data_IF_615048002356
#
_entry.id   IF_615048002356
#
_cell.length_a   1.000
_cell.length_b   1.000
_cell.length_c   1.000
_cell.angle_alpha   90.00
_cell.angle_beta   90.00
_cell.angle_gamma   90.00
#
_symmetry.space_group_name_H-M   'P 1'
#
loop_
_entity.id
_entity.type
_entity.pdbx_description
1 polymer ?
#
# COMPACT_ATOMS: atom_id res chain seq x y z
N UNK A 1 17.69 13.60 -1.82
CA UNK A 1 17.55 15.61 -2.69
C UNK A 1 16.62 15.50 -1.35
N UNK A 2 16.21 16.80 -0.97
CA UNK A 2 15.05 17.83 -0.72
C UNK A 2 14.35 18.55 -1.78
N UNK A 3 13.15 18.10 -2.07
CA UNK A 3 12.10 18.86 -2.89
C UNK A 3 11.96 20.26 -2.69
N UNK A 4 12.87 21.13 -3.45
CA UNK A 4 12.63 22.51 -3.46
C UNK A 4 11.42 23.14 -3.06
N UNK A 5 11.01 24.50 -2.64
CA UNK A 5 9.87 25.16 -2.63
C UNK A 5 9.41 25.66 -3.60
N UNK A 6 7.73 25.67 -3.78
CA UNK A 6 7.17 25.56 -4.77
C UNK A 6 6.66 24.45 -5.36
N UNK A 7 6.53 24.86 -7.07
CA UNK A 7 6.09 23.93 -7.42
C UNK A 7 7.10 22.56 -7.83
N UNK A 8 6.87 21.80 -8.13
CA UNK A 8 7.07 20.81 -9.07
C UNK A 8 6.72 20.29 -10.24
N UNK A 9 7.11 19.90 -11.36
CA UNK A 9 6.15 19.10 -12.40
C UNK A 9 6.62 17.68 -11.97
N UNK A 10 5.00 17.24 -12.35
CA UNK A 10 5.40 15.56 -12.56
C UNK A 10 5.21 15.35 -14.09
N UNK A 11 6.07 14.65 -14.97
CA UNK A 11 5.26 14.36 -15.94
C UNK A 11 4.63 13.27 -16.02
N UNK A 12 3.66 13.52 -17.19
CA UNK A 12 2.83 12.72 -18.05
C UNK A 12 2.99 11.25 -17.79
N UNK A 13 2.32 10.73 -17.51
CA UNK A 13 2.42 8.84 -17.16
C UNK A 13 2.40 8.99 -16.14
N UNK A 14 2.94 9.24 -15.30
CA UNK A 14 3.29 9.31 -13.39
C UNK A 14 2.14 9.55 -12.84
N UNK A 15 2.19 9.35 -11.36
CA UNK A 15 2.20 9.53 -10.19
C UNK A 15 2.86 10.19 -9.29
N UNK A 16 2.52 11.01 -8.36
CA UNK A 16 2.68 11.11 -7.19
C UNK A 16 2.09 11.25 -6.11
N UNK A 17 2.95 10.90 -4.82
CA UNK A 17 2.29 10.41 -3.79
C UNK A 17 3.19 11.38 -2.36
N UNK A 18 2.39 11.91 -1.66
CA UNK A 18 2.84 12.41 -0.15
C UNK A 18 3.06 11.36 0.95
N UNK A 19 4.07 10.42 0.81
CA UNK A 19 4.35 9.58 1.75
C UNK A 19 4.92 10.08 3.82
N UNK A 20 3.56 10.08 4.36
CA UNK A 20 4.12 10.10 5.65
C UNK A 20 4.43 8.83 6.36
N UNK A 21 5.66 9.29 6.88
CA UNK A 21 6.33 7.86 7.55
C UNK A 21 6.09 7.99 9.15
N UNK A 22 6.04 7.00 10.08
CA UNK A 22 4.98 6.92 11.48
C UNK A 22 5.83 6.01 12.31
N UNK A 23 6.11 5.70 13.05
CA UNK A 23 6.70 5.16 14.19
C UNK A 23 6.01 5.10 15.48
N UNK A 24 6.37 3.63 15.86
CA UNK A 24 6.36 3.46 17.67
C UNK A 24 7.55 3.16 18.36
N UNK A 25 8.10 3.96 19.17
CA UNK A 25 9.10 3.62 20.12
C UNK A 25 8.83 2.71 21.29
N UNK A 26 7.42 2.66 21.91
CA UNK A 26 7.55 1.14 22.77
C UNK A 26 5.87 0.97 22.33
N UNK A 27 5.24 -0.15 23.45
CA UNK A 27 4.90 -0.77 23.17
C UNK A 27 3.65 -0.20 23.48
N UNK A 28 2.11 0.01 22.65
CA UNK A 28 1.16 1.39 23.25
C UNK A 28 -0.05 0.41 24.20
N UNK A 29 -0.69 0.85 24.93
CA UNK A 29 -1.94 0.11 25.61
C UNK A 29 -2.94 0.04 23.62
N UNK A 30 -3.23 -1.50 24.01
CA UNK A 30 -4.13 -1.61 22.84
C UNK A 30 -5.53 -1.17 23.03
N UNK A 31 -6.15 -0.61 22.02
CA UNK A 31 -7.21 0.35 22.09
C UNK A 31 -8.68 -1.20 22.25
N UNK A 32 -9.52 -0.14 22.67
CA UNK A 32 -10.90 -1.37 23.15
C UNK A 32 -11.48 -1.62 21.25
N UNK A 33 -11.41 -3.25 21.51
CA UNK A 33 -12.45 -3.86 20.47
C UNK A 33 -13.47 -4.63 20.56
N UNK A 34 -14.30 -5.11 19.72
CA UNK A 34 -15.32 -5.87 19.92
C UNK A 34 -15.13 -7.39 20.30
N UNK A 35 -15.69 -7.97 20.92
CA UNK A 35 -15.35 -8.91 21.67
C UNK A 35 -16.02 -10.35 20.92
N UNK A 36 -17.38 -10.35 20.26
CA UNK A 36 -16.97 -11.36 19.43
C UNK A 36 -17.77 -10.48 17.80
N UNK A 37 -16.86 -10.99 17.24
CA UNK A 37 -16.57 -10.93 15.57
C UNK A 37 -16.60 -12.10 15.19
N UNK A 38 -16.55 -12.32 13.69
CA UNK A 38 -16.63 -13.24 12.85
C UNK A 38 -15.43 -13.39 12.13
N UNK A 39 -14.11 -12.92 13.00
CA UNK A 39 -12.78 -13.05 12.04
C UNK A 39 -11.56 -13.56 12.63
N UNK A 40 -11.09 -14.18 11.84
CA UNK A 40 -10.01 -15.14 12.09
C UNK A 40 -8.50 -14.56 11.71
N UNK A 41 -7.43 -14.49 12.55
CA UNK A 41 -6.25 -14.11 11.71
C UNK A 41 -5.62 -15.47 11.75
N UNK A 42 -5.19 -15.71 10.54
CA UNK A 42 -4.58 -16.78 10.03
C UNK A 42 -3.37 -16.55 9.44
N UNK A 43 -1.97 -16.61 10.09
CA UNK A 43 -0.57 -17.27 9.55
C UNK A 43 -0.56 -17.65 8.69
N UNK A 44 0.16 -17.31 7.65
CA UNK A 44 0.89 -18.14 6.42
C UNK A 44 2.05 -18.04 6.43
N UNK A 45 2.73 -19.08 6.98
CA UNK A 45 4.00 -19.90 7.35
C UNK A 45 5.08 -19.99 5.48
N UNK A 46 4.43 -20.05 4.77
CA UNK A 46 5.00 -20.24 3.08
C UNK A 46 3.87 -19.90 2.64
N UNK A 47 3.86 -18.38 2.52
CA UNK A 47 2.73 -17.72 1.19
C UNK A 47 3.17 -18.61 -0.21
N UNK A 48 2.33 -19.03 -0.43
CA UNK A 48 2.21 -18.86 -2.29
C UNK A 48 2.00 -17.77 -2.66
N UNK A 49 3.21 -17.56 -3.93
CA UNK A 49 3.18 -15.87 -4.75
C UNK A 49 1.85 -15.64 -5.41
N UNK A 50 0.99 -16.68 -6.12
CA UNK A 50 -0.02 -16.06 -6.63
C UNK A 50 -1.42 -15.75 -5.49
N UNK A 51 -1.50 -16.58 -4.35
CA UNK A 51 -2.14 -16.80 -3.49
C UNK A 51 -2.18 -15.15 -2.72
N UNK A 52 -0.80 -14.61 -2.60
CA UNK A 52 -0.53 -13.15 -1.55
C UNK A 52 -0.88 -12.05 -2.94
N UNK A 53 -0.42 -12.56 -4.07
CA UNK A 53 -0.97 -10.94 -5.46
C UNK A 53 -2.41 -10.92 -5.21
N UNK A 54 -3.20 -11.87 -5.19
CA UNK A 54 -4.22 -12.07 -5.28
C UNK A 54 -4.89 -11.66 -4.54
N UNK A 55 -4.32 -11.66 -2.72
CA UNK A 55 -5.23 -11.25 -1.64
C UNK A 55 -4.74 -9.77 -1.64
N UNK A 56 -3.24 -9.36 -1.95
CA UNK A 56 -2.57 -7.73 -2.44
C UNK A 56 -3.69 -6.88 -2.87
N UNK A 57 -3.74 -7.58 -4.47
CA UNK A 57 -4.93 -6.89 -5.13
C UNK A 57 -5.93 -6.70 -4.52
N UNK A 58 -6.48 -7.71 -4.19
CA UNK A 58 -8.18 -7.38 -3.63
C UNK A 58 -8.13 -6.56 -2.67
N UNK A 59 -7.11 -6.01 -2.04
CA UNK A 59 -7.17 -5.23 -0.80
C UNK A 59 -6.25 -3.56 -1.13
N UNK A 60 -5.72 -3.22 -2.30
CA UNK A 60 -5.08 -2.43 -2.68
C UNK A 60 -5.19 -1.86 -3.45
N UNK A 61 -5.82 -2.85 -4.62
CA UNK A 61 -5.93 -1.86 -6.24
C UNK A 61 -6.86 -0.99 -5.90
N UNK A 62 -7.76 -0.38 -4.96
CA UNK A 62 -8.02 0.64 -5.47
C UNK A 62 -7.02 2.01 -4.77
N UNK A 63 -6.13 1.71 -3.74
CA UNK A 63 -5.59 2.72 -3.67
C UNK A 63 -4.21 2.39 -4.20
N UNK A 64 -3.64 2.08 -5.15
CA UNK A 64 -2.84 2.10 -6.31
C UNK A 64 -1.39 1.24 -6.30
N UNK A 65 -1.86 0.02 -5.13
CA UNK A 65 -0.60 -0.72 -4.74
C UNK A 65 -0.49 -1.96 -5.53
N UNK A 66 0.64 -1.84 -6.42
CA UNK A 66 1.18 -2.18 -7.16
C UNK A 66 2.72 -2.86 -7.14
N UNK A 67 3.11 -2.75 -6.27
CA UNK A 67 4.78 -3.01 -5.79
C UNK A 67 5.13 -4.42 -5.78
N UNK A 68 4.42 -5.02 -4.93
CA UNK A 68 4.40 -6.78 -5.39
C UNK A 68 4.13 -7.20 -6.60
N UNK A 69 2.54 -6.75 -7.48
CA UNK A 69 2.75 -7.27 -8.48
C UNK A 69 3.67 -7.27 -9.60
N UNK A 70 4.40 -6.21 -9.56
CA UNK A 70 5.51 -6.20 -10.45
C UNK A 70 6.42 -6.83 -9.84
N UNK A 71 7.11 -7.47 -8.80
CA UNK A 71 7.93 -8.10 -8.56
C UNK A 71 8.14 -9.10 -8.89
N UNK A 72 9.03 -9.54 -8.99
CA UNK A 72 9.87 -11.15 -9.51
C UNK A 72 9.16 -12.01 -8.84
N UNK A 73 8.40 -13.03 -9.10
CA UNK A 73 8.17 -14.30 -8.58
C UNK A 73 9.05 -14.73 -7.49
N UNK A 74 10.34 -15.06 -7.64
CA UNK A 74 11.73 -15.17 -6.93
C UNK A 74 11.95 -14.32 -6.03
N UNK A 75 12.24 -13.19 -6.68
CA UNK A 75 12.00 -11.55 -5.09
C UNK A 75 11.12 -11.94 -4.20
N UNK A 76 9.66 -12.02 -4.65
CA UNK A 76 8.61 -12.05 -3.60
C UNK A 76 8.70 -12.87 -2.68
N UNK A 77 8.67 -14.36 -3.33
CA UNK A 77 9.24 -15.32 -2.15
C UNK A 77 10.11 -15.44 -1.47
N UNK A 78 11.58 -14.78 -1.72
CA UNK A 78 12.56 -14.75 -1.15
C UNK A 78 11.98 -13.94 0.22
N UNK A 79 10.94 -12.77 0.18
CA UNK A 79 10.70 -12.03 1.28
C UNK A 79 9.51 -12.64 1.83
N UNK A 80 8.75 -12.97 0.90
CA UNK A 80 7.25 -13.61 1.51
C UNK A 80 7.63 -14.84 2.91
N UNK A 81 8.64 -15.97 2.53
CA UNK A 81 9.00 -17.07 2.80
C UNK A 81 10.02 -16.49 4.07
N UNK A 82 10.94 -15.42 4.23
CA UNK A 82 11.82 -15.10 5.64
C UNK A 82 11.59 -15.77 6.48
N UNK A 83 12.46 -16.21 7.41
CA UNK A 83 12.04 -16.19 8.52
C UNK A 83 11.85 -15.06 9.60
N UNK A 84 12.30 -13.41 8.42
CA UNK A 84 11.81 -12.78 9.18
C UNK A 84 11.02 -11.79 8.73
N UNK A 85 9.69 -12.19 7.78
CA UNK A 85 8.55 -12.08 7.48
C UNK A 85 7.31 -12.30 7.81
N UNK A 86 6.50 -12.19 8.31
CA UNK A 86 5.12 -12.56 8.92
C UNK A 86 3.83 -12.22 8.06
N UNK A 87 3.74 -13.33 7.45
CA UNK A 87 1.95 -12.82 6.31
C UNK A 87 0.94 -13.74 7.02
N UNK A 88 -0.43 -12.60 7.43
CA UNK A 88 -1.18 -12.80 7.97
C UNK A 88 -2.42 -12.84 6.80
N UNK A 89 -3.63 -13.58 6.39
CA UNK A 89 -4.58 -12.99 6.56
C UNK A 89 -5.73 -13.15 7.29
N UNK A 90 -7.01 -11.74 7.10
CA UNK A 90 -7.73 -11.88 7.55
C UNK A 90 -8.84 -12.53 7.08
N UNK A 91 -9.80 -13.56 7.74
CA UNK A 91 -10.50 -14.53 7.08
C UNK A 91 -11.99 -14.05 7.60
N UNK A 92 -13.21 -14.06 6.87
CA UNK A 92 -14.01 -13.72 7.17
C UNK A 92 -14.81 -14.82 6.43
N UNK A 93 -15.46 -15.74 6.65
CA UNK A 93 -16.57 -16.99 6.39
C UNK A 93 -16.02 -17.30 5.31
N UNK A 94 -14.27 -17.64 5.62
CA UNK A 94 -14.08 -18.77 4.84
C UNK A 94 -13.46 -18.21 3.85
N UNK A 95 -12.93 -16.76 3.57
CA UNK A 95 -12.29 -16.10 2.55
C UNK A 95 -11.36 -15.10 3.59
N UNK A 96 -10.32 -15.07 2.64
CA UNK A 96 -9.19 -13.98 2.91
C UNK A 96 -9.33 -12.54 2.23
N UNK A 97 -9.49 -11.65 3.39
CA UNK A 97 -10.72 -10.38 3.10
C UNK A 97 -9.79 -9.07 3.55
N UNK A 98 -8.55 -10.08 4.67
CA UNK A 98 -7.23 -8.48 4.78
C UNK A 98 -5.99 -9.10 4.85
N UNK A 99 -5.11 -8.30 4.53
CA UNK A 99 -3.56 -8.46 4.59
C UNK A 99 -2.52 -7.84 5.80
N UNK A 100 -2.01 -8.64 6.38
CA UNK A 100 -0.98 -7.83 7.34
C UNK A 100 0.34 -8.60 7.00
N UNK A 101 1.40 -7.28 6.23
CA UNK A 101 2.60 -8.08 6.68
C UNK A 101 3.41 -7.32 7.46
N UNK A 102 4.56 -8.05 8.28
CA UNK A 102 5.27 -7.76 9.49
C UNK A 102 6.79 -8.01 8.91
N UNK A 103 7.42 -6.94 8.74
CA UNK A 103 9.18 -7.41 8.36
C UNK A 103 10.19 -7.06 9.08
N UNK A 104 10.51 -7.69 9.45
CA UNK A 104 11.57 -8.00 10.66
C UNK A 104 12.88 -8.04 10.66
N UNK A 105 13.20 -7.84 9.06
CA UNK A 105 14.69 -8.09 9.07
C UNK A 105 15.61 -7.10 8.83
N UNK A 106 14.83 -6.02 9.37
CA UNK A 106 15.79 -4.50 10.02
C UNK A 106 15.90 -5.04 11.88
N UNK A 107 17.08 -5.32 11.96
CA UNK A 107 17.66 -5.65 13.15
C UNK A 107 16.88 -4.49 14.47
N UNK A 108 16.46 -5.56 15.06
CA UNK A 108 15.56 -4.35 16.56
C UNK A 108 14.57 -3.51 15.88
N UNK A 109 14.04 -3.80 14.70
CA UNK A 109 12.68 -3.09 14.36
C UNK A 109 11.56 -3.77 13.39
N UNK A 110 10.83 -3.36 12.96
CA UNK A 110 9.91 -3.89 12.78
C UNK A 110 8.65 -3.19 11.53
N UNK A 111 8.66 -3.51 10.24
CA UNK A 111 8.01 -2.77 9.41
C UNK A 111 6.62 -3.34 9.69
N UNK A 112 5.44 -2.12 9.66
CA UNK A 112 4.15 -3.06 9.22
C UNK A 112 4.55 -2.53 8.09
N UNK A 113 4.97 -3.56 6.82
CA UNK A 113 5.12 -3.44 5.23
C UNK A 113 3.73 -3.14 4.52
N UNK A 114 2.82 -3.98 5.19
CA UNK A 114 1.20 -4.03 4.30
C UNK A 114 0.05 -4.27 5.50
N UNK A 115 -0.59 -3.16 5.19
CA UNK A 115 -1.96 -3.53 6.28
C UNK A 115 -3.33 -3.06 5.46
N UNK A 116 -4.01 -4.01 4.92
CA UNK A 116 -4.90 -3.78 4.07
C UNK A 116 -6.38 -4.65 4.05
N UNK A 117 -7.22 -4.12 3.88
CA UNK A 117 -8.67 -4.80 4.20
C UNK A 117 -9.47 -4.36 2.94
N UNK A 118 -10.42 -5.47 2.85
CA UNK A 118 -11.36 -5.61 1.82
C UNK A 118 -12.65 -4.60 2.26
N UNK A 119 -12.86 -3.72 1.07
CA UNK A 119 -13.93 -2.67 1.08
C UNK A 119 -15.08 -3.16 1.75
N UNK A 120 -15.60 -4.27 1.99
CA UNK A 120 -16.67 -4.65 2.88
C UNK A 120 -16.44 -4.72 4.25
N UNK A 121 -15.24 -4.77 4.86
CA UNK A 121 -14.90 -4.74 5.93
C UNK A 121 -14.97 -3.13 7.13
N UNK A 122 -15.01 -2.17 6.01
CA UNK A 122 -14.96 -0.78 6.36
C UNK A 122 -15.71 -0.31 7.59
N UNK A 123 -16.01 0.45 8.35
CA UNK A 123 -16.40 0.79 9.51
C UNK A 123 -16.96 -0.14 10.34
N UNK A 124 -16.65 -1.77 9.89
CA UNK A 124 -17.14 -2.87 10.92
C UNK A 124 -16.23 -2.59 12.48
N UNK A 125 -14.85 -1.73 12.27
CA UNK A 125 -13.96 -1.88 13.11
C UNK A 125 -13.13 -3.18 12.99
N UNK A 126 -12.84 -4.07 11.76
CA UNK A 126 -12.01 -5.03 11.82
C UNK A 126 -10.56 -4.30 11.80
N UNK A 127 -10.22 -3.24 11.11
CA UNK A 127 -9.02 -2.12 10.91
C UNK A 127 -8.59 -2.15 12.63
N UNK A 128 -9.19 -1.55 13.42
CA UNK A 128 -8.93 -1.80 14.87
C UNK A 128 -8.62 -3.12 15.46
N UNK A 129 -9.28 -3.89 14.96
CA UNK A 129 -9.23 -5.34 15.51
C UNK A 129 -7.95 -6.13 14.84
N UNK A 130 -7.58 -5.78 13.84
CA UNK A 130 -6.26 -6.25 13.08
C UNK A 130 -5.26 -5.53 13.07
N UNK A 131 -5.03 -4.15 13.49
CA UNK A 131 -4.31 -3.29 14.19
C UNK A 131 -4.01 -3.76 15.62
N UNK A 132 -4.96 -4.31 16.33
CA UNK A 132 -4.62 -4.83 17.47
C UNK A 132 -3.69 -5.76 17.68
N UNK A 133 -3.63 -7.09 16.89
CA UNK A 133 -3.08 -8.16 16.67
C UNK A 133 -1.82 -7.44 15.48
N UNK A 134 -1.79 -6.64 14.89
CA UNK A 134 -0.61 -6.50 14.59
C UNK A 134 0.33 -5.77 15.05
N UNK A 135 -0.01 -4.99 16.83
CA UNK A 135 0.94 -4.16 17.68
C UNK A 135 1.36 -5.86 18.66
N UNK A 136 0.74 -6.42 18.79
CA UNK A 136 0.68 -7.48 19.74
C UNK A 136 1.53 -8.68 18.97
N UNK A 137 1.71 -9.15 17.53
CA UNK A 137 2.59 -9.98 17.05
C UNK A 137 3.83 -9.05 16.70
N UNK A 138 3.94 -7.54 16.68
CA UNK A 138 5.13 -7.18 16.53
C UNK A 138 5.72 -6.46 17.69
N UNK A 139 5.26 -6.25 18.58
CA UNK A 139 6.17 -6.51 19.97
C UNK A 139 6.38 -7.83 20.82
N UNK A 140 6.12 -8.87 20.44
CA UNK A 140 6.25 -10.73 20.65
C UNK A 140 7.70 -10.03 20.14
N UNK A 141 8.51 -9.74 19.65
CA UNK A 141 9.98 -9.79 19.02
C UNK A 141 10.51 -8.78 19.98
N UNK A 142 11.62 -8.76 19.94
CA UNK A 142 12.23 -7.69 21.03
C UNK A 142 12.50 -6.57 19.76
N UNK A 143 11.71 -5.57 19.76
CA UNK A 143 12.35 -5.04 18.50
C UNK A 143 12.09 -3.46 19.72
N UNK A 144 12.73 -2.35 19.17
CA UNK A 144 12.71 -1.13 20.14
C UNK A 144 11.97 -0.17 18.56
N UNK A 145 11.70 -0.63 17.60
CA UNK A 145 10.66 0.24 16.91
C UNK A 145 9.75 -0.69 15.59
N UNK A 146 8.49 0.15 15.89
CA UNK A 146 7.37 -0.17 14.94
C UNK A 146 7.40 0.48 14.31
N UNK A 147 7.37 0.92 12.59
CA UNK A 147 7.54 1.89 11.79
C UNK A 147 6.27 1.60 10.50
N UNK A 148 5.84 2.35 10.01
CA UNK A 148 4.97 2.48 8.66
C UNK A 148 4.74 3.90 8.06
N UNK A 149 4.52 3.43 6.98
CA UNK A 149 4.46 4.32 6.42
C UNK A 149 3.14 4.11 5.14
N UNK A 150 2.65 5.62 4.87
CA UNK A 150 1.31 5.41 4.46
C UNK A 150 1.42 6.81 3.38
N UNK A 151 0.42 6.84 2.44
CA UNK A 151 0.55 7.80 1.01
C UNK A 151 -0.90 8.51 1.10
N UNK A 152 -0.71 9.75 0.11
CA UNK A 152 -2.29 10.19 -0.37
C UNK A 152 -3.05 9.22 -1.17
N UNK A 153 -2.23 8.16 -1.24
CA UNK A 153 -3.20 7.10 -2.51
C UNK A 153 -4.01 6.17 -1.51
N UNK A 154 -3.29 6.42 -0.39
CA UNK A 154 -4.00 5.21 0.51
C UNK A 154 -5.51 6.02 1.13
N UNK A 155 -6.36 5.00 1.71
CA UNK A 155 -7.78 5.23 2.24
C UNK A 155 -7.41 6.55 3.20
N UNK A 156 -8.50 7.59 2.71
CA UNK A 156 -8.17 9.28 3.59
C UNK A 156 -8.28 8.74 4.91
N UNK A 157 -8.76 8.16 5.57
CA UNK A 157 -8.53 8.12 6.94
C UNK A 157 -7.40 7.09 7.41
N UNK A 158 -6.00 6.98 6.48
CA UNK A 158 -5.27 5.76 7.06
C UNK A 158 -4.41 6.69 7.49
N UNK A 159 -3.99 8.18 6.98
CA UNK A 159 -2.94 8.83 8.66
C UNK A 159 -3.71 8.35 9.73
N UNK A 160 -4.92 9.26 9.92
CA UNK A 160 -5.99 9.79 11.04
C UNK A 160 -5.73 8.35 11.90
N UNK A 161 -6.03 6.76 11.29
CA UNK A 161 -6.13 5.44 12.36
C UNK A 161 -4.84 4.99 12.64
N UNK A 162 -3.88 5.76 11.91
CA UNK A 162 -2.52 5.11 12.54
C UNK A 162 -1.79 5.81 13.74
N UNK A 163 -2.28 7.27 13.59
CA UNK A 163 -2.12 8.41 14.78
C UNK A 163 -2.55 8.14 15.82
N UNK A 164 -3.97 7.23 15.64
CA UNK A 164 -4.91 7.00 16.56
C UNK A 164 -4.74 5.54 17.19
N UNK A 165 -3.84 4.84 16.55
CA UNK A 165 -3.22 3.63 16.97
C UNK A 165 -2.25 3.84 17.96
N UNK A 166 -1.50 4.88 17.87
CA UNK A 166 -0.28 5.34 18.85
C UNK A 166 0.88 5.29 17.89
N UNK A 167 0.79 5.65 16.31
CA UNK A 167 2.24 5.81 15.84
C UNK A 167 2.35 7.34 15.68
N UNK A 168 3.98 7.57 15.85
CA UNK A 168 3.86 9.35 15.63
C UNK A 168 4.42 9.23 14.34
N UNK A 169 4.27 10.72 13.47
CA UNK A 169 4.92 11.30 12.19
C UNK A 169 6.49 11.50 12.78
N UNK A 170 7.49 10.94 11.64
CA UNK A 170 8.51 11.33 11.95
C UNK A 170 9.47 11.86 10.92
N UNK A 171 8.72 11.67 9.53
CA UNK A 171 8.97 11.98 8.29
C UNK A 171 8.07 12.36 7.28
N UNK A 172 8.56 13.25 6.06
CA UNK A 172 7.95 12.89 4.92
C UNK A 172 8.38 13.07 3.79
N UNK A 173 8.11 12.36 2.88
CA UNK A 173 9.02 12.27 1.25
C UNK A 173 7.55 12.56 0.50
N UNK A 174 7.99 12.53 -1.10
CA UNK A 174 7.52 12.66 -2.28
C UNK A 174 7.83 11.21 -2.88
N UNK A 175 6.92 10.47 -3.43
CA UNK A 175 7.32 9.51 -4.45
C UNK A 175 6.61 9.48 -5.49
N UNK A 176 7.38 9.54 -6.81
CA UNK A 176 6.96 9.49 -7.99
C UNK A 176 7.14 8.22 -8.91
N UNK A 177 6.37 7.62 -9.45
CA UNK A 177 6.37 6.66 -10.11
C UNK A 177 5.63 6.54 -11.51
N UNK A 178 5.85 5.29 -11.90
CA UNK A 178 4.93 4.88 -13.26
C UNK A 178 3.27 4.66 -12.95
N UNK A 179 2.15 5.17 -13.68
CA UNK A 179 1.12 5.03 -13.23
C UNK A 179 0.94 3.24 -13.40
N UNK A 180 0.73 2.91 -12.59
CA UNK A 180 -0.04 1.22 -12.87
C UNK A 180 -0.58 1.30 -14.16
N UNK A 181 -1.83 1.88 -13.58
CA UNK A 181 -2.84 1.90 -14.46
C UNK A 181 -2.87 1.90 -17.01
N UNK A 182 -1.63 3.07 -16.32
CA UNK A 182 -0.70 3.05 -17.85
C UNK A 182 -0.01 2.26 -18.09
N UNK A 183 0.69 1.40 -17.44
CA UNK A 183 1.17 0.39 -17.59
C UNK A 183 0.43 -1.08 -17.75
N UNK A 184 -0.68 -1.12 -17.07
CA UNK A 184 -1.37 -2.24 -17.36
C UNK A 184 -1.32 -3.14 -16.11
N UNK A 185 -0.63 -2.45 -15.47
CA UNK A 185 -0.51 -3.48 -13.99
C UNK A 185 -1.44 -3.32 -13.15
N UNK A 186 -2.37 -2.15 -13.00
CA UNK A 186 -3.60 -2.03 -12.18
C UNK A 186 -4.77 -1.54 -13.85
N UNK A 187 -5.94 -2.13 -12.80
CA UNK A 187 -7.42 -1.56 -13.92
C UNK A 187 -7.44 -0.07 -14.13
N UNK A 188 -7.49 -0.14 -15.56
CA UNK A 188 -7.84 1.51 -15.57
C UNK A 188 -8.53 2.42 -14.63
N UNK A 189 -9.69 1.33 -14.03
CA UNK A 189 -11.10 2.21 -13.23
C UNK A 189 -9.79 2.20 -11.88
N UNK A 190 -9.21 2.26 -11.37
CA UNK A 190 -8.59 1.48 -9.79
C UNK A 190 -8.08 2.93 -9.41
N UNK A 191 -8.57 3.68 -8.27
CA UNK A 191 -8.49 4.79 -7.59
C UNK A 191 -8.73 5.82 -8.62
N UNK A 192 -10.06 5.82 -8.88
CA UNK A 192 -11.29 6.92 -9.35
C UNK A 192 -10.57 8.51 -8.92
N UNK A 193 -10.56 8.44 -7.38
CA UNK A 193 -9.95 9.79 -6.84
C UNK A 193 -8.85 10.44 -7.38
N UNK A 194 -7.84 9.54 -8.35
CA UNK A 194 -6.57 10.26 -8.87
C UNK A 194 -6.12 10.26 -9.93
N UNK A 195 -6.74 11.28 -10.75
CA UNK A 195 -6.72 11.42 -11.92
C UNK A 195 -5.31 11.02 -12.89
N UNK A 196 -5.56 10.74 -14.12
CA UNK A 196 -4.87 10.02 -15.15
C UNK A 196 -4.25 11.18 -15.82
N UNK A 197 -3.03 11.31 -16.06
CA UNK A 197 -2.49 12.44 -16.71
C UNK A 197 -1.41 11.41 -18.28
N UNK A 198 -2.39 11.56 -19.26
CA UNK A 198 -1.57 11.29 -20.54
C UNK A 198 -0.51 12.47 -20.99
N UNK A 199 0.58 11.57 -21.72
CA UNK A 199 1.52 12.16 -23.00
C UNK A 199 0.38 12.88 -23.83
N UNK A 200 -0.18 13.59 -24.06
CA UNK A 200 -0.08 14.30 -25.24
C UNK A 200 0.31 13.88 -26.54
N UNK A 201 -0.68 13.22 -27.30
CA UNK A 201 0.19 13.04 -28.87
C UNK A 201 0.88 14.66 -29.08
N UNK A 202 1.78 14.49 -29.67
CA UNK A 202 2.22 15.33 -30.32
C UNK A 202 1.38 16.22 -31.57
N UNK A 203 1.57 17.55 -31.45
CA UNK A 203 0.76 17.98 -31.85
C UNK A 203 1.33 17.60 -33.68
N UNK A 204 0.38 17.35 -34.60
CA UNK A 204 1.00 17.24 -35.98
C UNK A 204 1.19 18.77 -36.49
N UNK A 205 2.64 18.69 -36.81
CA UNK A 205 2.96 19.93 -37.42
C UNK A 205 2.10 20.34 -38.81
N UNK A 206 1.79 21.84 -38.40
CA UNK A 206 0.22 22.39 -39.26
C UNK A 206 0.63 21.84 -40.88
N UNK A 207 2.48 21.95 -41.18
CA UNK A 207 2.97 21.81 -42.15
C UNK A 207 2.53 20.47 -42.82
N UNK A 208 2.19 19.51 -41.91
CA UNK A 208 2.14 18.22 -42.79
C UNK A 208 0.48 17.85 -42.95
N UNK A 209 -0.76 18.77 -42.68
CA UNK A 209 -2.01 19.15 -43.01
C UNK A 209 -2.35 19.45 -44.51
N UNK A 210 -1.01 20.43 -45.02
CA UNK A 210 -1.44 21.46 -46.22
C UNK A 210 -0.34 20.72 -47.60
N UNK A 211 -0.16 19.74 -47.14
CA UNK A 211 0.38 18.44 -47.83
C UNK A 211 -0.39 17.83 -47.89
N UNK A 212 -1.38 17.47 -47.62
CA UNK A 212 -2.14 16.22 -47.73
C UNK A 212 -3.51 16.80 -48.34
N UNK A 213 -3.68 18.00 -48.63
CA UNK A 213 -4.79 18.44 -49.47
C UNK A 213 -4.43 19.45 -50.76
N UNK A 214 -3.31 19.17 -51.07
CA UNK A 214 -2.56 19.28 -52.00
C UNK A 214 -2.19 18.21 -53.51
N UNK A 215 -3.53 17.31 -53.11
CA UNK A 215 -3.32 16.22 -53.91
C UNK A 215 -4.50 15.29 -54.63
N UNK A 216 -5.34 16.52 -54.60
CA UNK A 216 -6.56 16.05 -55.36
C UNK A 216 -6.97 16.88 -56.86
#
# INVERSE_FOLDING_TARGET
MVVPDGYSDVAPGKVAAVVTCLEMLQRPALRAERTAVPWRLRREPRPDAAWYRTLFARVGTDWLWYSRLVMPVSTLESIIRSADVEVYALEVGGRDEGLLELDFRDAGQCELAFFGLGGALFGQGAGRWLMNRAIEAAWARPIRRLWVHTCTHDHPEALAFYLRSGFSAYARRVEIDDDPRLTGVAPRASAPHIPIIEARPAAIPQAARAAADSTE
#
